data_IF_571087187055
#
_entry.id   IF_571087187055
#
_cell.length_a   1.000
_cell.length_b   1.000
_cell.length_c   1.000
_cell.angle_alpha   90.00
_cell.angle_beta   90.00
_cell.angle_gamma   90.00
#
_symmetry.space_group_name_H-M   'P 1'
#
loop_
_entity.id
_entity.type
_entity.pdbx_description
1 polymer ?
#
# COMPACT_ATOMS: atom_id res chain seq x y z
N UNK A 1 -36.73 -45.29 -9.28
CA UNK A 1 -35.59 -43.69 -9.53
C UNK A 1 -34.20 -44.25 -9.10
N UNK A 2 -33.72 -44.65 -10.56
CA UNK A 2 -31.86 -44.69 -10.23
C UNK A 2 -31.49 -43.44 -10.53
N UNK A 3 -29.86 -43.49 -9.91
CA UNK A 3 -29.39 -42.80 -9.19
C UNK A 3 -28.42 -41.68 -9.90
N UNK A 4 -28.65 -42.04 -10.89
CA UNK A 4 -27.92 -41.25 -12.16
C UNK A 4 -28.98 -40.08 -12.67
N UNK A 5 -30.14 -40.48 -12.43
CA UNK A 5 -31.25 -38.97 -12.28
C UNK A 5 -30.91 -38.08 -11.69
N UNK A 6 -30.82 -38.58 -10.42
CA UNK A 6 -30.70 -37.67 -9.39
C UNK A 6 -29.61 -36.84 -9.03
N UNK A 7 -28.52 -37.19 -9.76
CA UNK A 7 -27.19 -36.38 -10.02
C UNK A 7 -27.41 -35.57 -10.84
N UNK A 8 -27.95 -35.83 -11.96
CA UNK A 8 -28.61 -35.14 -13.66
C UNK A 8 -29.58 -33.46 -12.96
N UNK A 9 -30.36 -34.25 -12.00
CA UNK A 9 -31.27 -33.34 -11.41
C UNK A 9 -30.62 -32.25 -10.41
N UNK A 10 -29.90 -32.43 -9.73
CA UNK A 10 -29.08 -31.78 -8.96
C UNK A 10 -28.04 -30.92 -9.72
N UNK A 11 -27.35 -31.02 -10.39
CA UNK A 11 -26.63 -30.22 -11.57
C UNK A 11 -27.08 -29.29 -12.13
N UNK A 12 -28.22 -29.38 -12.73
CA UNK A 12 -29.07 -28.36 -13.28
C UNK A 12 -29.90 -27.78 -12.25
N UNK A 13 -30.35 -27.61 -11.21
CA UNK A 13 -30.60 -27.03 -10.34
C UNK A 13 -29.53 -25.74 -9.96
N UNK A 14 -28.26 -26.39 -9.32
CA UNK A 14 -26.75 -25.64 -9.24
C UNK A 14 -26.65 -24.54 -10.22
N UNK A 15 -26.35 -25.18 -11.70
CA UNK A 15 -26.33 -23.87 -12.60
C UNK A 15 -27.54 -23.19 -12.35
N UNK A 16 -28.35 -23.29 -12.79
CA UNK A 16 -29.71 -21.95 -12.36
C UNK A 16 -29.78 -21.13 -11.08
N UNK A 17 -29.30 -21.82 -10.16
CA UNK A 17 -28.78 -20.82 -8.86
C UNK A 17 -27.73 -20.14 -9.37
N UNK A 18 -26.77 -20.30 -9.78
CA UNK A 18 -24.97 -19.32 -9.70
C UNK A 18 -25.89 -18.41 -11.00
N UNK A 19 -26.66 -18.57 -12.00
CA UNK A 19 -27.03 -18.02 -13.31
C UNK A 19 -27.89 -16.57 -12.16
N UNK A 20 -29.00 -16.82 -11.36
CA UNK A 20 -29.93 -16.29 -10.46
C UNK A 20 -28.85 -15.03 -9.95
N UNK A 21 -28.00 -15.74 -9.50
CA UNK A 21 -26.89 -15.08 -8.15
C UNK A 21 -26.35 -14.36 -8.89
N UNK A 22 -25.83 -14.21 -10.08
CA UNK A 22 -24.29 -13.04 -11.18
C UNK A 22 -25.52 -12.38 -11.70
N UNK A 23 -26.93 -12.69 -12.27
CA UNK A 23 -27.86 -11.96 -12.34
C UNK A 23 -27.93 -10.42 -11.36
N UNK A 24 -28.59 -11.27 -10.12
CA UNK A 24 -28.57 -9.98 -8.87
C UNK A 24 -27.58 -9.58 -8.61
N UNK A 25 -26.24 -9.88 -8.78
CA UNK A 25 -24.98 -9.33 -8.53
C UNK A 25 -24.82 -8.02 -9.66
N UNK A 26 -24.94 -8.21 -10.96
CA UNK A 26 -25.03 -7.40 -12.00
C UNK A 26 -26.17 -6.11 -11.71
N UNK A 27 -26.98 -6.36 -11.15
CA UNK A 27 -28.41 -5.07 -11.05
C UNK A 27 -27.72 -4.81 -9.69
N UNK A 28 -27.50 -4.99 -8.60
CA UNK A 28 -26.61 -3.96 -7.64
C UNK A 28 -25.88 -3.34 -8.09
N UNK A 29 -24.47 -3.70 -8.97
CA UNK A 29 -23.71 -2.53 -9.41
C UNK A 29 -24.43 -2.19 -10.19
N UNK A 30 -25.12 -2.15 -10.87
CA UNK A 30 -25.78 -1.04 -12.12
C UNK A 30 -26.80 -0.26 -11.05
N UNK A 31 -27.54 -0.18 -9.72
CA UNK A 31 -27.36 0.50 -8.91
C UNK A 31 -26.66 1.45 -8.65
N UNK A 32 -25.82 0.65 -7.77
CA UNK A 32 -24.59 1.60 -6.99
C UNK A 32 -24.12 2.66 -7.95
N UNK A 33 -24.03 2.38 -9.26
CA UNK A 33 -23.62 3.34 -10.52
C UNK A 33 -24.37 4.27 -10.81
N UNK A 34 -25.48 4.48 -10.61
CA UNK A 34 -26.19 5.21 -11.02
C UNK A 34 -26.17 6.27 -9.64
N UNK A 35 -26.65 5.37 -8.33
CA UNK A 35 -26.42 6.05 -7.41
C UNK A 35 -25.13 7.34 -7.46
N UNK A 36 -24.24 6.85 -7.40
CA UNK A 36 -22.71 7.53 -7.32
C UNK A 36 -22.98 8.62 -8.83
N UNK A 37 -23.68 8.18 -9.90
CA UNK A 37 -24.09 9.67 -10.79
C UNK A 37 -24.65 10.30 -10.46
N UNK A 38 -25.59 10.06 -9.42
CA UNK A 38 -26.42 10.76 -8.78
C UNK A 38 -26.25 12.16 -8.14
N UNK A 39 -25.19 11.71 -7.37
CA UNK A 39 -24.42 11.94 -5.69
C UNK A 39 -23.52 13.00 -6.69
N UNK A 40 -22.83 12.60 -7.68
CA UNK A 40 -21.58 13.59 -8.61
C UNK A 40 -22.48 14.36 -9.41
N UNK A 41 -23.58 14.72 -9.28
CA UNK A 41 -24.00 15.86 -9.88
C UNK A 41 -24.92 16.62 -8.89
N UNK A 42 -25.25 15.80 -7.80
CA UNK A 42 -25.58 16.95 -6.91
C UNK A 42 -24.00 17.87 -6.34
N UNK A 43 -23.11 17.13 -6.25
CA UNK A 43 -21.81 17.59 -6.53
C UNK A 43 -21.65 19.11 -7.06
N UNK A 44 -21.72 18.47 -8.39
CA UNK A 44 -21.31 19.55 -9.16
C UNK A 44 -22.42 20.58 -9.56
N UNK A 45 -23.54 20.37 -8.96
CA UNK A 45 -24.55 21.56 -8.76
C UNK A 45 -24.05 22.16 -7.73
N UNK A 46 -23.72 21.64 -6.74
CA UNK A 46 -23.93 22.41 -5.23
C UNK A 46 -22.48 23.34 -5.27
N UNK A 47 -21.32 22.51 -6.09
CA UNK A 47 -20.15 23.67 -6.71
C UNK A 47 -20.62 24.82 -7.58
N UNK A 48 -21.08 24.26 -8.15
CA UNK A 48 -22.14 25.69 -9.48
C UNK A 48 -22.51 26.59 -8.56
N UNK A 49 -23.46 26.29 -7.73
CA UNK A 49 -24.18 27.34 -7.01
C UNK A 49 -22.98 28.18 -5.97
N UNK A 50 -22.46 27.56 -5.46
CA UNK A 50 -21.22 27.88 -4.47
C UNK A 50 -20.56 28.67 -5.23
N UNK A 51 -20.01 28.19 -7.14
CA UNK A 51 -19.32 29.36 -7.67
C UNK A 51 -19.84 30.89 -7.73
N UNK A 52 -21.57 30.24 -7.82
CA UNK A 52 -21.97 31.63 -8.30
C UNK A 52 -22.39 32.86 -7.12
N UNK A 53 -22.44 31.21 -5.79
CA UNK A 53 -22.16 32.70 -4.75
C UNK A 53 -21.04 33.70 -4.51
N UNK A 54 -19.69 32.97 -4.57
CA UNK A 54 -18.58 33.03 -5.04
C UNK A 54 -17.94 34.26 -5.98
N UNK A 55 -18.68 34.43 -7.25
CA UNK A 55 -18.95 35.80 -8.17
C UNK A 55 -18.78 36.88 -7.50
N UNK A 56 -17.80 37.47 -7.24
CA UNK A 56 -17.37 39.30 -7.13
C UNK A 56 -17.73 40.12 -8.69
N UNK A 57 -18.31 41.00 -8.53
CA UNK A 57 -18.53 42.40 -9.73
C UNK A 57 -17.48 42.43 -9.82
N UNK A 58 -17.24 42.36 -11.12
CA UNK A 58 -15.39 42.64 -11.53
C UNK A 58 -14.80 43.85 -11.18
N UNK A 59 -13.35 43.66 -11.02
CA UNK A 59 -11.87 44.49 -11.46
C UNK A 59 -11.01 43.30 -11.48
N UNK A 60 -10.95 43.92 -12.30
CA UNK A 60 -9.48 43.66 -13.45
C UNK A 60 -8.42 43.23 -12.42
N UNK A 61 -7.46 42.35 -12.71
CA UNK A 61 -5.87 42.42 -12.39
C UNK A 61 -5.55 43.29 -11.13
N UNK A 62 -4.00 42.43 -10.46
CA UNK A 62 -3.10 42.36 -9.67
C UNK A 62 -3.64 42.97 -8.13
N UNK A 63 -3.39 41.87 -7.46
CA UNK A 63 -3.35 42.57 -6.19
C UNK A 63 -3.74 41.13 -5.10
N UNK A 64 -3.26 40.09 -4.70
CA UNK A 64 -2.84 39.33 -3.79
C UNK A 64 -3.71 40.28 -2.50
N UNK A 65 -4.59 39.82 -1.85
CA UNK A 65 -5.51 40.49 -0.98
C UNK A 65 -4.69 41.03 0.09
N UNK A 66 -4.64 42.19 1.06
CA UNK A 66 -3.75 42.63 2.02
C UNK A 66 -3.91 41.37 3.47
N UNK A 67 -5.03 40.74 3.66
CA UNK A 67 -5.55 39.61 4.04
C UNK A 67 -4.96 38.15 3.95
N UNK A 68 -4.71 37.94 2.32
CA UNK A 68 -4.30 36.79 2.26
C UNK A 68 -2.58 36.53 2.16
N UNK A 69 -1.71 38.06 2.16
CA UNK A 69 -0.47 38.30 2.90
C UNK A 69 -0.14 38.35 4.39
N UNK A 70 -1.00 38.53 4.85
CA UNK A 70 -1.02 38.90 6.24
C UNK A 70 -1.33 37.29 6.86
N UNK A 71 -1.81 36.36 6.24
CA UNK A 71 -1.81 35.34 6.31
C UNK A 71 -0.54 34.18 5.92
N UNK A 72 -0.31 34.87 4.65
CA UNK A 72 1.19 33.99 4.59
C UNK A 72 2.25 34.08 5.35
N UNK A 73 2.58 35.70 5.90
CA UNK A 73 3.16 35.69 6.94
C UNK A 73 2.99 35.18 8.22
N UNK A 74 1.98 35.26 9.03
CA UNK A 74 1.65 34.37 9.96
C UNK A 74 2.10 33.09 9.99
N UNK A 75 1.83 32.48 8.56
CA UNK A 75 1.58 31.08 8.70
C UNK A 75 3.49 30.53 8.51
N UNK A 76 4.25 31.47 7.51
CA UNK A 76 5.49 31.54 7.82
C UNK A 76 6.42 31.83 9.26
N UNK A 77 5.63 32.29 10.03
CA UNK A 77 6.07 32.25 11.64
C UNK A 77 6.29 31.17 12.59
N UNK A 78 4.55 30.85 12.01
CA UNK A 78 4.29 29.42 13.21
C UNK A 78 5.06 28.25 12.42
N UNK A 79 5.27 28.23 11.10
CA UNK A 79 6.34 27.23 10.23
C UNK A 79 7.81 27.50 11.06
N UNK A 80 8.39 28.75 11.53
CA UNK A 80 10.08 28.72 11.77
C UNK A 80 9.51 28.69 13.61
N UNK A 81 8.68 29.07 13.69
CA UNK A 81 8.63 28.67 15.27
C UNK A 81 8.62 26.93 15.84
N UNK A 82 7.83 26.04 15.01
CA UNK A 82 7.96 24.95 15.06
C UNK A 82 8.83 24.51 14.70
N UNK A 83 9.73 24.52 13.54
CA UNK A 83 11.00 24.21 13.80
C UNK A 83 12.02 24.51 14.36
N UNK A 84 12.41 25.62 15.32
CA UNK A 84 12.79 26.06 16.19
C UNK A 84 12.82 25.32 17.79
N UNK A 85 10.94 24.90 17.88
CA UNK A 85 10.66 24.01 18.83
C UNK A 85 11.27 22.78 18.52
N UNK A 86 11.36 22.07 17.07
CA UNK A 86 11.91 20.54 17.01
C UNK A 86 13.22 20.55 17.22
N UNK A 87 13.99 21.98 16.97
CA UNK A 87 15.01 21.66 16.65
C UNK A 87 16.29 21.91 18.10
N UNK A 88 15.25 22.31 19.19
CA UNK A 88 15.61 22.80 20.73
C UNK A 88 15.48 21.34 21.56
N UNK A 89 13.88 20.48 21.11
CA UNK A 89 14.01 19.45 21.53
C UNK A 89 15.58 17.80 21.50
N UNK A 90 15.91 18.27 19.86
CA UNK A 90 17.12 17.14 19.70
C UNK A 90 18.32 17.93 20.00
N UNK A 91 18.54 19.25 21.25
CA UNK A 91 19.77 19.41 21.17
C UNK A 91 19.80 19.08 23.04
N UNK A 92 19.36 18.85 23.11
CA UNK A 92 19.78 18.12 24.96
C UNK A 92 20.05 16.51 24.81
N UNK A 93 19.61 16.24 23.99
CA UNK A 93 20.14 14.47 24.36
C UNK A 93 21.56 14.08 23.86
N UNK A 94 22.23 14.66 24.32
CA UNK A 94 24.24 14.67 23.88
C UNK A 94 24.62 15.63 24.96
N UNK A 95 24.69 15.23 26.59
CA UNK A 95 25.56 15.11 27.28
C UNK A 95 25.51 14.62 28.46
N UNK A 96 26.19 13.55 28.94
CA UNK A 96 26.24 12.52 30.23
C UNK A 96 28.04 13.12 30.27
N UNK A 97 28.19 13.04 31.80
CA UNK A 97 28.57 11.66 32.66
C UNK A 97 28.11 11.92 34.05
N UNK A 98 27.74 10.78 34.96
CA UNK A 98 27.52 10.57 35.86
C UNK A 98 27.23 10.99 37.02
N UNK A 99 26.54 10.05 37.68
CA UNK A 99 26.27 9.97 39.10
C UNK A 99 26.05 9.10 39.28
N UNK A 100 26.01 7.86 40.19
CA UNK A 100 26.10 6.72 40.75
C UNK A 100 25.23 6.62 41.52
N UNK A 101 23.90 5.94 41.21
CA UNK A 101 23.04 5.82 42.49
C UNK A 101 21.92 4.57 42.59
N UNK A 102 22.65 3.59 43.26
CA UNK A 102 21.98 1.81 43.36
C UNK A 102 20.30 2.34 43.49
N UNK A 103 19.76 2.26 42.40
CA UNK A 103 17.91 2.29 43.19
C UNK A 103 17.71 0.48 43.16
N UNK A 104 16.84 0.27 43.95
CA UNK A 104 15.94 -1.33 44.28
C UNK A 104 15.36 -1.10 43.13
N UNK A 105 15.39 -2.29 42.82
CA UNK A 105 14.78 -3.52 41.37
C UNK A 105 12.85 -2.93 41.83
N UNK A 106 12.38 -2.03 41.16
CA UNK A 106 11.37 -1.32 40.76
C UNK A 106 11.38 -1.98 39.24
N UNK A 107 10.52 -2.96 38.68
CA UNK A 107 10.46 -3.47 37.58
C UNK A 107 10.06 -2.44 36.56
N UNK A 108 11.18 -1.63 35.66
CA UNK A 108 11.17 -1.00 34.74
C UNK A 108 10.57 -1.70 33.48
N UNK A 109 9.34 -0.83 33.54
CA UNK A 109 8.32 -1.35 32.18
C UNK A 109 9.07 -1.14 30.82
N UNK A 110 9.29 -2.42 30.13
CA UNK A 110 10.47 -2.39 28.90
C UNK A 110 9.71 -1.85 28.01
N UNK A 111 9.47 -0.72 27.93
CA UNK A 111 9.25 0.03 26.52
C UNK A 111 9.36 -0.33 25.81
N UNK A 112 8.14 -0.70 24.36
CA UNK A 112 8.80 -1.69 23.72
C UNK A 112 9.32 -0.79 22.38
N UNK A 113 10.51 -0.58 22.44
CA UNK A 113 11.04 -0.31 20.94
C UNK A 113 10.74 -0.35 19.25
N UNK A 114 10.86 0.61 18.41
CA UNK A 114 10.21 0.16 17.20
C UNK A 114 11.03 0.28 16.04
N UNK A 115 11.21 -0.78 15.39
CA UNK A 115 12.43 -1.13 14.17
C UNK A 115 11.24 -0.72 12.85
N UNK A 116 12.15 0.03 12.25
CA UNK A 116 11.56 0.26 10.66
C UNK A 116 13.16 -0.83 9.81
N UNK A 117 12.56 -1.36 8.89
CA UNK A 117 13.34 -1.92 7.68
C UNK A 117 13.03 -1.50 6.41
N UNK A 118 13.84 -0.68 5.90
CA UNK A 118 13.73 -0.79 4.07
C UNK A 118 14.54 -1.58 3.42
N UNK A 119 13.36 -2.17 1.73
CA UNK A 119 14.46 -2.60 0.89
C UNK A 119 13.91 -1.94 -0.15
N UNK A 120 14.77 -1.10 -1.17
CA UNK A 120 14.49 -0.37 -2.45
C UNK A 120 14.88 -1.19 -3.71
N UNK A 121 13.90 -1.01 -4.11
CA UNK A 121 13.82 -2.13 -5.69
C UNK A 121 13.68 -1.36 -6.97
N UNK A 122 14.38 -2.24 -7.88
CA UNK A 122 14.01 -1.54 -9.59
C UNK A 122 14.25 -2.48 -10.34
N UNK A 123 12.89 -2.64 -10.95
CA UNK A 123 12.97 -4.11 -12.29
C UNK A 123 12.18 -3.40 -13.42
N UNK A 124 12.32 -4.08 -14.60
CA UNK A 124 12.12 -4.29 -15.97
C UNK A 124 11.35 -5.13 -15.83
N UNK A 125 9.72 -4.62 -15.96
CA UNK A 125 8.98 -6.10 -15.80
C UNK A 125 7.99 -5.84 -17.22
N UNK A 126 7.45 -7.04 -17.83
CA UNK A 126 6.59 -6.88 -18.78
C UNK A 126 5.02 -7.54 -18.14
N UNK A 127 4.31 -7.25 -18.94
CA UNK A 127 2.51 -7.59 -17.90
C UNK A 127 2.46 -9.01 -17.73
N UNK A 128 2.71 -9.64 -16.69
CA UNK A 128 2.20 -10.80 -16.18
C UNK A 128 3.30 -11.55 -15.24
N UNK A 129 4.57 -10.44 -15.51
CA UNK A 129 5.90 -10.66 -14.36
C UNK A 129 5.40 -9.81 -13.25
N UNK A 130 5.99 -10.43 -12.27
CA UNK A 130 5.91 -10.27 -10.78
C UNK A 130 7.63 -9.24 -10.65
N UNK A 131 7.31 -8.32 -10.01
CA UNK A 131 8.28 -7.63 -9.00
C UNK A 131 8.66 -8.37 -7.77
N UNK A 132 9.32 -8.93 -6.78
CA UNK A 132 9.23 -9.32 -5.77
C UNK A 132 10.41 -8.39 -4.15
N UNK A 133 9.48 -8.11 -3.46
CA UNK A 133 10.65 -7.39 -2.35
C UNK A 133 10.10 -7.55 -1.04
N UNK A 134 11.59 -7.76 0.02
CA UNK A 134 11.05 -8.06 1.73
C UNK A 134 11.37 -9.35 2.27
N UNK A 135 11.40 -10.29 2.44
CA UNK A 135 11.68 -11.02 3.45
C UNK A 135 11.66 -10.98 5.04
N UNK A 136 11.00 -9.46 5.38
CA UNK A 136 11.27 -8.98 6.74
C UNK A 136 10.59 -9.67 7.87
N UNK A 137 11.69 -10.30 9.00
CA UNK A 137 11.20 -11.07 9.72
C UNK A 137 10.35 -10.39 10.19
N UNK A 138 9.25 -11.70 10.85
CA UNK A 138 8.13 -11.05 12.13
C UNK A 138 7.93 -11.69 13.22
N UNK A 139 7.74 -11.32 13.71
CA UNK A 139 7.99 -11.41 15.70
C UNK A 139 7.43 -12.88 15.93
N UNK A 140 6.95 -13.71 15.12
CA UNK A 140 6.75 -15.24 15.07
C UNK A 140 7.49 -16.24 14.39
N UNK A 141 9.08 -15.65 13.69
CA UNK A 141 9.54 -16.37 12.98
C UNK A 141 9.64 -16.62 11.43
N UNK A 142 7.88 -15.56 11.20
CA UNK A 142 7.88 -15.57 9.60
C UNK A 142 8.80 -14.70 8.94
N UNK A 143 8.33 -14.76 7.60
CA UNK A 143 8.80 -13.91 7.01
C UNK A 143 7.67 -12.89 5.95
N UNK A 144 7.41 -11.46 5.65
CA UNK A 144 6.72 -11.40 5.17
C UNK A 144 7.56 -10.42 3.88
N UNK A 145 6.69 -11.34 2.70
CA UNK A 145 7.12 -10.52 1.23
C UNK A 145 5.94 -9.43 0.42
N UNK A 146 6.59 -9.03 -0.16
CA UNK A 146 5.85 -8.03 -1.15
C UNK A 146 5.91 -8.19 -2.57
N UNK A 147 4.55 -8.64 -3.33
CA UNK A 147 5.12 -9.01 -4.69
C UNK A 147 3.93 -8.21 -5.44
N UNK A 148 4.13 -7.26 -6.30
CA UNK A 148 3.45 -6.54 -7.31
C UNK A 148 3.47 -6.69 -8.69
N UNK A 149 2.67 -6.86 -9.38
CA UNK A 149 2.29 -7.52 -10.82
C UNK A 149 1.68 -6.67 -11.84
N UNK A 150 2.48 -6.14 -12.76
CA UNK A 150 1.30 -5.30 -14.02
C UNK A 150 0.72 -5.79 -14.80
N UNK A 151 -0.92 -6.09 -14.33
CA UNK A 151 -1.72 -6.58 -14.90
C UNK A 151 -2.34 -6.54 -16.61
N UNK A 152 -1.86 -5.19 -16.84
CA UNK A 152 -2.15 -4.37 -17.62
C UNK A 152 -1.57 -2.98 -18.18
N UNK A 153 -1.54 -2.64 -19.82
CA UNK A 153 -1.36 -1.18 -19.84
C UNK A 153 -2.47 -0.42 -21.03
N UNK A 154 -3.13 0.99 -19.99
CA UNK A 154 -4.26 1.15 -20.70
C UNK A 154 -3.58 2.59 -21.83
N UNK A 155 -3.44 3.03 -23.01
CA UNK A 155 -3.08 3.62 -23.40
C UNK A 155 -4.48 4.79 -24.11
N UNK A 156 -4.74 5.95 -23.48
CA UNK A 156 -5.70 7.04 -24.48
C UNK A 156 -4.95 7.72 -25.09
N UNK A 157 -5.79 8.19 -25.82
CA UNK A 157 -5.02 9.11 -26.88
C UNK A 157 -5.26 10.73 -26.16
N UNK A 158 -3.92 10.98 -26.28
CA UNK A 158 -3.95 12.22 -26.06
C UNK A 158 -3.39 12.34 -24.00
N UNK A 159 -3.28 11.62 -23.81
CA UNK A 159 -3.11 11.39 -21.97
C UNK A 159 -1.93 10.02 -21.61
N UNK A 160 -1.36 10.37 -20.99
CA UNK A 160 -0.14 9.21 -19.92
C UNK A 160 -0.98 8.08 -20.10
N UNK A 161 0.00 6.83 -20.27
CA UNK A 161 -0.46 5.71 -20.42
C UNK A 161 -1.21 5.11 -18.62
N UNK A 162 -2.13 4.69 -18.25
CA UNK A 162 -2.61 3.74 -17.30
C UNK A 162 -1.98 2.62 -16.76
N UNK A 163 -1.74 2.06 -16.12
CA UNK A 163 -1.07 1.14 -15.61
C UNK A 163 -1.99 -0.21 -14.18
N UNK A 164 -2.32 -1.01 -14.53
CA UNK A 164 -2.93 -1.83 -13.97
C UNK A 164 -2.11 -2.72 -12.73
N UNK A 165 -2.23 -2.62 -11.64
CA UNK A 165 -1.35 -3.09 -10.45
C UNK A 165 -2.06 -4.18 -9.53
N UNK A 166 -1.65 -5.42 -9.30
CA UNK A 166 -2.07 -6.06 -8.52
C UNK A 166 -0.51 -6.49 -7.68
N UNK A 167 -0.83 -5.87 -6.61
CA UNK A 167 -0.06 -6.15 -5.54
C UNK A 167 -0.72 -6.97 -4.17
N UNK A 168 0.56 -8.20 -3.70
CA UNK A 168 0.10 -9.37 -2.80
C UNK A 168 1.57 -8.70 -1.74
N UNK A 169 0.51 -8.84 -0.31
CA UNK A 169 1.38 -9.31 0.99
C UNK A 169 1.28 -10.79 1.45
N UNK A 170 2.67 -11.51 1.44
CA UNK A 170 2.32 -13.01 1.85
C UNK A 170 3.44 -13.14 2.82
N UNK A 171 2.74 -13.77 3.87
CA UNK A 171 3.49 -13.84 5.37
C UNK A 171 4.00 -15.19 5.30
N UNK A 172 4.77 -15.76 5.18
CA UNK A 172 5.34 -17.06 4.94
C UNK A 172 6.58 -17.81 6.22
N UNK A 173 6.46 -18.93 7.05
CA UNK A 173 7.38 -19.79 7.55
C UNK A 173 8.72 -19.30 6.94
N UNK A 174 10.15 -19.60 7.59
CA UNK A 174 11.40 -19.34 7.45
C UNK A 174 11.43 -20.70 6.32
N UNK A 175 10.60 -22.19 7.04
CA UNK A 175 11.04 -23.05 6.29
C UNK A 175 10.67 -22.90 4.29
N UNK A 176 10.14 -22.13 3.78
CA UNK A 176 9.56 -21.91 2.52
C UNK A 176 10.65 -21.00 1.97
N UNK A 177 11.74 -20.08 2.56
CA UNK A 177 12.68 -19.18 1.95
C UNK A 177 13.26 -19.78 0.76
N UNK A 178 14.02 -21.07 1.38
CA UNK A 178 14.96 -21.58 0.26
C UNK A 178 14.42 -21.85 -1.11
N UNK A 179 12.84 -21.77 -0.79
CA UNK A 179 12.17 -22.03 -2.41
C UNK A 179 11.80 -20.51 -2.65
N UNK A 180 11.47 -19.81 -2.26
CA UNK A 180 11.62 -18.70 -3.27
C UNK A 180 12.79 -18.26 -3.41
N UNK A 181 14.41 -18.27 -2.76
CA UNK A 181 15.69 -18.15 -3.76
C UNK A 181 15.51 -18.71 -4.80
N UNK A 182 15.42 -20.31 -4.62
CA UNK A 182 15.13 -21.47 -5.61
C UNK A 182 14.33 -20.47 -7.28
N UNK A 183 13.28 -19.89 -6.97
CA UNK A 183 12.30 -19.41 -7.50
C UNK A 183 12.74 -17.78 -8.49
N UNK A 184 14.10 -17.60 -8.13
CA UNK A 184 14.80 -16.47 -8.48
C UNK A 184 15.05 -15.16 -7.63
N UNK A 185 14.79 -15.77 -6.31
CA UNK A 185 14.96 -14.51 -5.77
C UNK A 185 15.86 -14.26 -4.96
N UNK A 186 17.01 -13.02 -4.59
CA UNK A 186 17.96 -12.98 -4.51
C UNK A 186 18.12 -12.20 -3.28
N UNK A 187 19.05 -12.50 -1.83
CA UNK A 187 18.94 -12.26 -1.08
C UNK A 187 20.24 -10.64 -1.25
N UNK A 188 19.88 -9.71 -0.58
CA UNK A 188 20.76 -8.21 0.02
C UNK A 188 21.17 -8.15 1.18
N UNK A 189 22.41 -8.39 1.21
CA UNK A 189 23.57 -8.38 2.64
C UNK A 189 23.38 -7.58 3.58
N UNK A 190 23.29 -6.38 2.48
CA UNK A 190 23.67 -5.22 2.65
C UNK A 190 21.90 -4.37 3.65
N UNK A 191 21.40 -4.90 2.55
CA UNK A 191 19.81 -4.00 3.32
C UNK A 191 19.36 -5.61 4.28
N UNK A 192 19.77 -6.44 4.16
CA UNK A 192 19.28 -7.70 4.82
C UNK A 192 18.13 -7.84 4.26
N UNK A 193 17.36 -7.81 3.23
CA UNK A 193 16.34 -7.81 2.35
C UNK A 193 16.08 -8.86 1.20
N UNK A 194 15.41 -9.15 0.31
CA UNK A 194 14.91 -10.07 -0.76
C UNK A 194 14.32 -9.67 -1.49
N UNK A 195 14.88 -9.93 -2.94
CA UNK A 195 14.53 -9.02 -3.86
C UNK A 195 14.36 -9.69 -5.12
N UNK A 196 13.90 -9.58 -6.17
CA UNK A 196 13.62 -10.45 -8.04
C UNK A 196 12.88 -10.15 -8.50
N UNK A 197 12.44 -10.82 -9.51
CA UNK A 197 11.40 -10.14 -10.57
C UNK A 197 11.36 -12.11 -10.52
N UNK A 198 9.81 -12.05 -11.03
CA UNK A 198 9.45 -13.69 -11.04
C UNK A 198 8.28 -13.80 -12.00
N UNK A 199 8.42 -14.48 -13.19
CA UNK A 199 7.31 -15.04 -14.23
C UNK A 199 5.82 -15.65 -13.13
N UNK A 200 5.11 -15.31 -14.78
CA UNK A 200 3.47 -16.02 -13.85
C UNK A 200 3.96 -17.53 -13.42
N UNK A 201 4.08 -18.34 -14.52
CA UNK A 201 4.63 -19.82 -13.38
C UNK A 201 4.65 -19.74 -12.29
N UNK A 202 5.86 -18.97 -11.63
CA UNK A 202 6.43 -19.29 -10.68
C UNK A 202 5.77 -18.23 -9.19
N UNK A 203 5.27 -17.57 -10.04
CA UNK A 203 4.24 -16.90 -8.73
C UNK A 203 3.46 -17.72 -8.66
N UNK A 204 2.44 -18.43 -9.89
CA UNK A 204 1.71 -19.34 -10.08
C UNK A 204 1.94 -21.06 -8.51
N UNK A 205 3.30 -20.82 -8.94
CA UNK A 205 3.98 -22.06 -7.66
C UNK A 205 4.11 -21.58 -6.31
N UNK A 206 4.59 -20.62 -6.20
CA UNK A 206 4.53 -19.76 -4.80
C UNK A 206 3.69 -19.63 -4.02
N UNK A 207 2.40 -18.91 -5.35
CA UNK A 207 0.86 -18.76 -4.16
C UNK A 207 0.11 -19.90 -4.24
N UNK A 208 0.30 -21.05 -5.10
CA UNK A 208 0.00 -22.57 -4.42
C UNK A 208 0.61 -23.26 -3.07
N UNK A 209 2.11 -22.67 -3.16
CA UNK A 209 2.66 -23.58 -1.71
C UNK A 209 2.29 -22.59 -0.64
N UNK A 210 2.34 -21.30 -0.86
CA UNK A 210 1.29 -20.49 0.29
C UNK A 210 0.36 -20.95 0.62
N UNK A 211 -0.76 -21.17 -0.47
CA UNK A 211 -1.72 -21.84 0.08
C UNK A 211 -1.90 -23.38 0.74
N UNK A 212 -1.07 -24.22 0.61
CA UNK A 212 -0.83 -25.55 0.88
C UNK A 212 -0.17 -25.44 2.06
N UNK A 213 0.73 -24.65 2.60
CA UNK A 213 1.86 -24.65 3.59
C UNK A 213 0.97 -24.03 5.09
N UNK A 214 1.20 -24.96 6.25
CA UNK A 214 0.40 -24.15 7.17
C UNK A 214 1.61 -23.45 7.62
N UNK A 215 1.09 -22.01 8.29
CA UNK A 215 1.61 -21.16 8.66
C UNK A 215 1.78 -20.48 7.93
N UNK A 216 1.99 -20.64 6.50
CA UNK A 216 1.94 -19.37 5.49
C UNK A 216 0.53 -18.84 5.60
N UNK A 217 0.48 -17.69 4.89
CA UNK A 217 -0.66 -16.78 5.08
C UNK A 217 -0.62 -15.43 3.93
N UNK A 218 -1.89 -15.43 2.91
CA UNK A 218 -1.90 -14.03 2.29
C UNK A 218 -2.59 -12.91 2.79
N UNK A 219 -2.03 -12.25 3.04
CA UNK A 219 -1.99 -10.97 4.02
C UNK A 219 -3.46 -10.02 3.33
N UNK A 220 -3.23 -9.68 2.18
CA UNK A 220 -3.94 -8.86 1.53
C UNK A 220 -3.90 -9.05 -0.42
N UNK A 221 -4.38 -8.56 -0.89
CA UNK A 221 -4.50 -8.59 -2.91
C UNK A 221 -4.81 -7.47 -3.14
N UNK A 222 -4.33 -6.17 -2.93
CA UNK A 222 -5.01 -4.85 -3.43
C UNK A 222 -4.96 -4.86 -5.41
N UNK A 223 -5.84 -4.23 -5.55
CA UNK A 223 -5.81 -3.98 -7.53
C UNK A 223 -5.60 -2.71 -7.33
N UNK A 224 -4.68 -2.08 -8.03
CA UNK A 224 -4.95 -0.66 -8.38
C UNK A 224 -4.39 -0.27 -9.71
N UNK A 225 -4.82 0.79 -10.31
CA UNK A 225 -4.52 1.75 -11.62
C UNK A 225 -4.05 3.27 -11.08
N UNK A 226 -2.57 2.93 -11.84
CA UNK A 226 -1.99 4.56 -11.44
C UNK A 226 -1.66 4.81 -12.70
N UNK A 227 -0.97 6.32 -13.37
CA UNK A 227 -0.66 6.84 -14.60
C UNK A 227 0.70 6.42 -14.27
N UNK A 228 1.24 6.27 -15.78
CA UNK A 228 2.51 5.88 -15.82
C UNK A 228 3.47 7.63 -14.97
N UNK A 229 4.90 6.74 -14.69
CA UNK A 229 5.05 8.43 -13.76
C UNK A 229 4.83 8.48 -12.57
N UNK A 230 3.68 8.05 -12.23
CA UNK A 230 2.93 8.67 -10.77
C UNK A 230 3.12 7.80 -9.43
N UNK A 231 3.62 8.06 -8.18
CA UNK A 231 3.86 7.62 -7.63
C UNK A 231 2.75 6.79 -6.70
N UNK A 232 2.64 5.86 -6.32
CA UNK A 232 1.59 4.76 -5.63
C UNK A 232 1.87 4.29 -4.60
N UNK A 233 0.99 3.56 -3.72
CA UNK A 233 1.51 3.66 -2.05
C UNK A 233 0.11 2.33 -2.12
N UNK A 234 0.94 1.20 -1.20
CA UNK A 234 0.09 0.28 -0.73
C UNK A 234 0.50 0.25 0.82
N UNK A 235 -0.04 -0.26 1.97
CA UNK A 235 -0.28 -0.69 3.06
C UNK A 235 -0.92 -1.20 3.77
N UNK A 236 -0.63 -2.41 4.46
CA UNK A 236 -1.41 -3.28 5.21
C UNK A 236 -0.64 -2.77 6.70
N UNK A 237 -1.45 -1.64 7.84
CA UNK A 237 -0.74 -1.85 8.61
C UNK A 237 -1.82 -1.66 9.70
N UNK A 238 -1.46 -2.02 11.05
CA UNK A 238 -1.77 -2.00 12.26
C UNK A 238 -1.86 -0.87 13.45
N UNK A 239 -2.56 0.19 13.70
CA UNK A 239 -1.80 1.07 14.60
C UNK A 239 -2.05 0.51 16.03
N UNK A 240 -0.48 1.34 16.51
CA UNK A 240 -0.27 0.74 17.41
C UNK A 240 -0.01 2.08 18.29
N UNK A 241 -0.34 2.38 19.77
CA UNK A 241 -0.16 3.91 20.45
C UNK A 241 1.17 3.08 21.27
N UNK A 242 1.88 3.84 21.41
CA UNK A 242 3.46 3.43 22.08
C UNK A 242 4.18 4.55 22.42
N UNK A 243 4.53 4.99 23.39
CA UNK A 243 4.66 6.07 24.25
C UNK A 243 3.70 7.89 23.75
N UNK A 244 2.40 7.23 23.75
CA UNK A 244 1.41 8.12 23.57
C UNK A 244 1.62 8.21 22.23
N UNK A 245 2.56 7.90 21.18
CA UNK A 245 2.41 8.38 19.81
C UNK A 245 1.84 7.10 19.02
N UNK A 246 1.07 7.25 17.57
CA UNK A 246 0.34 6.53 17.09
C UNK A 246 1.34 6.12 16.21
N UNK A 247 1.69 4.83 16.32
CA UNK A 247 2.67 4.30 15.15
C UNK A 247 1.67 3.22 14.15
N UNK A 248 2.15 3.54 12.87
CA UNK A 248 1.42 2.40 12.21
C UNK A 248 2.47 0.97 11.43
N UNK A 249 2.36 -0.10 12.03
CA UNK A 249 3.13 -1.75 12.25
C UNK A 249 2.81 -2.27 10.95
N UNK A 250 3.48 -2.55 10.55
CA UNK A 250 3.30 -3.61 9.03
C UNK A 250 3.74 -3.30 8.05
N UNK A 251 4.12 -4.05 6.75
CA UNK A 251 4.38 -3.46 5.33
C UNK A 251 3.35 -1.91 4.94
N UNK A 252 4.85 -1.45 4.63
CA UNK A 252 3.97 -0.27 3.43
C UNK A 252 4.68 -0.69 1.82
N UNK A 253 4.73 -0.37 0.97
CA UNK A 253 5.51 -0.38 -0.60
C UNK A 253 4.60 0.87 -1.19
N UNK A 254 5.69 1.69 -1.56
CA UNK A 254 5.79 2.59 -2.32
C UNK A 254 6.56 2.75 -4.15
N UNK A 255 5.78 2.92 -4.95
CA UNK A 255 6.33 2.28 -6.19
C UNK A 255 5.73 3.43 -6.91
N UNK A 256 6.98 3.92 -8.47
CA UNK A 256 6.85 4.63 -9.46
C UNK A 256 6.79 3.87 -10.77
N UNK A 257 5.67 3.26 -10.85
CA UNK A 257 5.94 2.81 -12.20
C UNK A 257 5.81 3.54 -13.74
N UNK A 258 6.62 3.22 -14.50
CA UNK A 258 7.03 3.55 -15.91
C UNK A 258 6.67 3.23 -17.02
N UNK A 259 5.70 3.16 -18.06
CA UNK A 259 6.19 2.24 -19.01
C UNK A 259 6.95 3.08 -19.94
N UNK A 260 8.03 1.94 -20.53
CA UNK A 260 9.43 2.18 -21.48
C UNK A 260 8.78 2.07 -22.70
N UNK A 261 9.79 2.82 -23.89
CA UNK A 261 9.38 3.03 -25.28
C UNK A 261 8.93 1.59 -26.05
N UNK A 262 9.28 0.28 -25.44
CA UNK A 262 9.58 -0.88 -25.90
C UNK A 262 7.75 -1.45 -24.97
N UNK A 263 7.77 -0.78 -24.55
CA UNK A 263 6.41 -1.43 -23.85
C UNK A 263 6.32 -2.25 -22.30
N UNK A 264 7.74 -2.55 -21.90
CA UNK A 264 8.11 -2.76 -20.97
C UNK A 264 7.69 -1.55 -19.78
N UNK A 265 7.59 -1.88 -18.38
CA UNK A 265 6.93 -1.39 -17.17
C UNK A 265 8.41 -1.30 -16.60
N UNK A 266 9.09 -0.19 -16.30
CA UNK A 266 10.28 -0.51 -15.04
C UNK A 266 9.63 0.32 -13.81
N UNK A 267 9.64 -0.68 -13.14
CA UNK A 267 9.00 -0.84 -11.07
C UNK A 267 9.97 -0.38 -10.88
N UNK A 268 9.72 1.48 -10.37
CA UNK A 268 10.92 1.45 -9.07
C UNK A 268 10.12 1.55 -7.65
N UNK A 269 10.86 1.10 -6.51
CA UNK A 269 10.25 1.52 -5.17
C UNK A 269 10.85 1.01 -4.22
N UNK A 270 10.44 1.34 -3.39
CA UNK A 270 10.75 1.38 -2.04
C UNK A 270 9.69 0.50 -0.67
N UNK A 271 10.01 -0.31 -0.14
CA UNK A 271 9.20 -1.33 0.16
C UNK A 271 9.66 -1.38 1.89
N UNK A 272 9.09 -0.68 2.83
CA UNK A 272 9.47 -0.53 4.38
C UNK A 272 7.93 -1.44 5.35
N UNK A 273 8.56 -2.17 6.18
CA UNK A 273 7.87 -2.70 7.07
C UNK A 273 8.54 -2.44 8.64
N UNK A 274 7.23 -2.14 9.29
CA UNK A 274 7.81 -1.38 10.52
C UNK A 274 7.11 -2.38 11.50
N UNK A 275 7.95 -2.75 12.98
CA UNK A 275 7.42 -3.70 13.63
C UNK A 275 8.29 -3.49 15.07
N UNK A 276 7.44 -3.95 15.93
CA UNK A 276 7.93 -3.82 17.45
C UNK A 276 9.59 -4.91 17.32
N UNK A 277 10.37 -3.78 18.04
CA UNK A 277 12.06 -4.22 18.35
C UNK A 277 11.67 -5.12 19.68
N UNK A 278 11.06 -6.42 20.00
CA UNK A 278 11.61 -7.51 21.11
C UNK A 278 13.31 -7.54 21.63
#
# INVERSE_FOLDING_TARGET
MSSCQLRRMIALFGLSAIVLWQGYQLRQLKADRDSHKTSAAKLAEELKEARSQAAPTGSTDTGLNASERSELMRLRAEVTRLKQQGAATQKTSNASPARRVEPTQEEAAVVPSVKKVTADFSSKLSVGSTAIAGGWPTADGKRVFSLVTPSGVEQSEGAPPSIKLESKFVEIPESLVPFFIQSGVAYDSAAATYSGTLNSAQVKNIMELVEQTEGASLLVAPNMITTSGRIAQVSVTTAAVIENERIDLGPQIFFTPEVLPDGQIHLQGKADYTMLDR
#
